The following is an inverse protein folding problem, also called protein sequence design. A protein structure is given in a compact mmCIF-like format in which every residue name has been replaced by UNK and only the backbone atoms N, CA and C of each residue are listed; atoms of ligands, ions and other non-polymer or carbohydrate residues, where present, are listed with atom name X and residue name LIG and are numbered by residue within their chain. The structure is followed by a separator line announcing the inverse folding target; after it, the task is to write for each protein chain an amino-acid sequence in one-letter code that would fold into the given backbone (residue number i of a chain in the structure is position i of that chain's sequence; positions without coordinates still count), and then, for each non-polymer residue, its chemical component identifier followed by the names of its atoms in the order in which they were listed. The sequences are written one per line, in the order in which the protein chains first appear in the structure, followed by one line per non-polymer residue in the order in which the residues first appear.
data_IF_298608233770
#
_entry.id   IF_298608233770
#
_cell.length_a   1.000
_cell.length_b   1.000
_cell.length_c   1.000
_cell.angle_alpha   90.00
_cell.angle_beta   90.00
_cell.angle_gamma   90.00
#
_symmetry.space_group_name_H-M   'P 1'
#
loop_
_entity.id
_entity.type
_entity.pdbx_description
1 polymer ?
#
# COMPACT_ATOMS: atom_id res chain seq x y z
N UNK A 1 22.28 8.49 0.28
CA UNK A 1 22.86 7.27 -0.47
C UNK A 1 22.31 6.74 -2.03
N UNK A 2 23.30 6.40 -2.59
CA UNK A 2 23.38 6.03 -3.76
C UNK A 2 22.51 4.93 -3.96
N UNK A 3 21.48 5.10 -4.61
CA UNK A 3 20.71 3.07 -4.50
C UNK A 3 21.16 2.61 -6.55
N UNK A 4 21.17 1.90 -5.81
CA UNK A 4 20.70 0.56 -7.45
C UNK A 4 20.13 0.54 -7.32
N UNK A 5 19.33 0.56 -8.84
CA UNK A 5 18.33 0.46 -9.70
C UNK A 5 18.03 -1.02 -10.01
N UNK A 6 17.00 -1.54 -9.85
CA UNK A 6 17.15 -2.95 -10.71
C UNK A 6 15.61 -3.04 -11.35
N UNK A 7 15.91 -3.34 -12.52
CA UNK A 7 14.13 -3.41 -13.14
C UNK A 7 14.01 -4.66 -14.42
N UNK A 8 12.74 -4.96 -13.82
CA UNK A 8 11.68 -6.00 -14.35
C UNK A 8 10.49 -5.52 -14.90
N UNK A 9 9.77 -6.09 -15.53
CA UNK A 9 9.13 -5.92 -16.65
C UNK A 9 7.79 -6.75 -15.69
N UNK A 10 6.55 -6.46 -15.23
CA UNK A 10 5.57 -7.27 -15.10
C UNK A 10 4.83 -7.68 -16.81
N UNK A 11 4.23 -8.81 -16.61
CA UNK A 11 3.49 -9.24 -17.79
C UNK A 11 2.23 -8.33 -18.27
N UNK A 12 1.70 -7.90 -19.09
CA UNK A 12 0.65 -7.04 -19.55
C UNK A 12 -0.10 -7.99 -19.93
N UNK A 13 -1.71 -7.84 -18.92
CA UNK A 13 -3.08 -8.59 -19.32
C UNK A 13 -3.69 -7.22 -19.38
N UNK A 14 -4.71 -7.52 -20.57
CA UNK A 14 -5.97 -6.52 -20.61
C UNK A 14 -7.11 -6.25 -19.11
N UNK A 15 -7.17 -5.33 -18.92
CA UNK A 15 -8.17 -4.63 -18.35
C UNK A 15 -9.92 -6.03 -18.13
N UNK A 16 -9.69 -6.08 -19.01
CA UNK A 16 -10.99 -7.31 -19.15
C UNK A 16 -10.67 -8.42 -18.48
N UNK A 17 -9.61 -9.37 -18.99
CA UNK A 17 -9.20 -10.26 -18.64
C UNK A 17 -8.85 -10.45 -16.93
N UNK A 18 -8.30 -9.37 -16.20
CA UNK A 18 -7.91 -8.92 -15.25
C UNK A 18 -9.18 -9.03 -14.66
N UNK A 19 -10.47 -8.14 -15.09
CA UNK A 19 -11.63 -7.96 -14.50
C UNK A 19 -12.72 -9.43 -14.36
N UNK A 20 -12.34 -10.13 -15.53
CA UNK A 20 -12.79 -11.34 -15.23
C UNK A 20 -12.62 -12.25 -14.55
N UNK A 21 -10.94 -12.48 -14.52
CA UNK A 21 -10.52 -13.25 -13.13
C UNK A 21 -10.56 -12.58 -11.35
N UNK A 22 -10.57 -11.50 -11.45
CA UNK A 22 -11.26 -10.88 -10.03
C UNK A 22 -12.75 -10.81 -10.43
N UNK A 23 -14.04 -10.66 -10.87
CA UNK A 23 -15.15 -10.59 -10.72
C UNK A 23 -15.27 -12.39 -9.97
N UNK A 24 -14.87 -13.34 -10.93
CA UNK A 24 -14.46 -15.15 -10.33
C UNK A 24 -13.85 -15.44 -9.02
N UNK A 25 -12.89 -14.98 -9.03
CA UNK A 25 -12.26 -15.07 -7.62
C UNK A 25 -12.58 -14.24 -6.39
N UNK A 26 -13.32 -12.80 -6.18
CA UNK A 26 -13.92 -12.50 -5.12
C UNK A 26 -14.83 -12.91 -5.04
N UNK A 27 -15.79 -13.10 -6.16
CA UNK A 27 -16.92 -13.63 -5.79
C UNK A 27 -17.18 -15.06 -4.95
N UNK A 28 -15.97 -16.16 -4.56
CA UNK A 28 -15.64 -16.73 -3.56
C UNK A 28 -15.65 -16.45 -2.29
N UNK A 29 -15.57 -15.32 -2.17
CA UNK A 29 -14.65 -14.79 -0.66
C UNK A 29 -16.29 -13.25 -0.29
N UNK A 30 -16.65 -12.86 -0.95
CA UNK A 30 -17.54 -12.04 -1.05
C UNK A 30 -19.24 -12.39 -1.18
N UNK A 31 -19.94 -12.01 -1.00
CA UNK A 31 -21.67 -12.49 -0.96
C UNK A 31 -22.31 -11.60 -1.92
N UNK A 32 -21.54 -10.20 -2.32
CA UNK A 32 -21.87 -9.31 -3.89
C UNK A 32 -20.72 -8.94 -4.38
N UNK A 33 -20.49 -9.26 -5.50
CA UNK A 33 -19.03 -8.71 -6.26
C UNK A 33 -19.53 -8.24 -7.31
N UNK A 34 -19.30 -7.19 -7.63
CA UNK A 34 -19.10 -6.48 -9.07
C UNK A 34 -17.75 -5.92 -9.95
N UNK A 35 -17.20 -6.67 -10.83
CA UNK A 35 -16.49 -5.87 -11.19
C UNK A 35 -15.95 -5.89 -12.91
N UNK A 36 -15.69 -4.24 -12.94
CA UNK A 36 -16.48 -3.96 -14.14
C UNK A 36 -15.03 -3.03 -14.83
N UNK A 37 -15.06 -3.04 -16.12
CA UNK A 37 -13.98 -1.39 -16.66
C UNK A 37 -14.67 -0.66 -17.02
N UNK A 38 -14.93 0.27 -16.57
CA UNK A 38 -15.04 2.04 -16.36
C UNK A 38 -14.28 3.06 -16.93
N UNK A 39 -14.89 4.38 -17.05
CA UNK A 39 -13.88 5.24 -17.10
C UNK A 39 -13.32 5.71 -15.72
N UNK A 40 -12.19 6.08 -15.53
CA UNK A 40 -11.73 6.62 -14.28
C UNK A 40 -12.48 7.73 -13.99
N UNK A 41 -13.20 7.36 -12.68
CA UNK A 41 -13.65 8.91 -12.01
C UNK A 41 -12.97 9.54 -11.65
N UNK A 42 -12.86 11.22 -11.79
CA UNK A 42 -11.90 11.82 -11.59
C UNK A 42 -11.83 11.85 -9.90
N UNK A 43 -10.39 11.34 -9.74
CA UNK A 43 -9.85 11.12 -8.59
C UNK A 43 -9.52 12.17 -7.42
N UNK A 44 -9.54 13.86 -7.93
CA UNK A 44 -9.17 14.80 -7.05
C UNK A 44 -10.68 14.56 -6.07
N UNK A 45 -11.82 14.06 -6.73
CA UNK A 45 -13.12 13.97 -5.65
C UNK A 45 -13.17 12.64 -4.46
N UNK A 46 -11.78 12.08 -4.79
CA UNK A 46 -11.55 11.30 -4.04
C UNK A 46 -10.33 11.55 -2.82
N UNK A 47 -10.07 12.56 -2.67
CA UNK A 47 -8.87 12.95 -2.16
C UNK A 47 -7.37 12.96 -2.74
N UNK A 48 -7.31 12.95 -3.80
CA UNK A 48 -6.09 12.37 -4.55
C UNK A 48 -5.91 13.55 -5.38
N UNK A 49 -4.09 14.15 -5.96
CA UNK A 49 -3.72 15.30 -6.44
C UNK A 49 -3.68 14.98 -8.18
N UNK A 50 -4.35 14.07 -8.31
CA UNK A 50 -4.43 13.67 -9.62
C UNK A 50 -5.87 13.29 -10.19
N UNK A 51 -6.12 13.51 -11.67
CA UNK A 51 -7.43 12.85 -11.81
C UNK A 51 -7.56 11.73 -12.54
N UNK A 52 -6.54 11.12 -12.79
CA UNK A 52 -6.46 9.36 -12.33
C UNK A 52 -5.25 8.83 -12.16
N UNK A 53 -5.35 7.72 -12.93
CA UNK A 53 -3.94 6.94 -12.33
C UNK A 53 -3.40 5.92 -13.88
N UNK A 54 -3.53 6.66 -14.93
CA UNK A 54 -2.47 6.12 -16.33
C UNK A 54 -1.63 7.01 -16.66
N UNK A 55 -1.25 6.05 -17.44
CA UNK A 55 0.68 6.65 -18.26
C UNK A 55 1.72 6.32 -17.39
N UNK A 56 2.74 6.01 -18.04
CA UNK A 56 4.04 5.91 -17.72
C UNK A 56 4.05 5.12 -16.15
N UNK A 57 3.14 3.89 -16.08
CA UNK A 57 2.72 3.27 -14.86
C UNK A 57 4.49 2.38 -14.31
N UNK A 58 4.83 2.80 -13.00
CA UNK A 58 5.67 1.55 -12.22
C UNK A 58 5.44 1.69 -11.18
N UNK A 59 6.04 0.74 -10.52
CA UNK A 59 6.23 0.13 -8.99
C UNK A 59 7.50 -0.25 -8.81
N UNK A 60 7.19 0.58 -7.30
CA UNK A 60 9.13 0.34 -7.04
C UNK A 60 8.79 -0.15 -5.29
N UNK A 61 9.91 -1.21 -4.90
CA UNK A 61 9.78 -1.77 -3.56
C UNK A 61 11.09 -1.05 -3.37
N UNK A 62 11.32 -0.59 -2.21
CA UNK A 62 12.53 -0.28 -1.67
C UNK A 62 12.49 -0.27 -0.21
N UNK A 63 13.73 -0.63 0.21
CA UNK A 63 14.27 -1.11 1.69
C UNK A 63 13.81 -2.03 1.79
N UNK A 64 13.00 -2.91 2.73
CA UNK A 64 12.28 -3.66 3.27
C UNK A 64 13.03 -4.38 4.84
N UNK A 65 12.12 -5.51 5.51
CA UNK A 65 12.11 -5.66 6.94
C UNK A 65 13.46 -5.35 7.51
N UNK A 66 14.83 -5.99 7.00
CA UNK A 66 16.16 -5.66 7.57
C UNK A 66 16.38 -3.85 8.30
N UNK A 67 15.64 -3.07 7.05
CA UNK A 67 15.75 -1.82 7.18
C UNK A 67 14.55 -1.49 8.41
N UNK A 68 13.76 -2.19 9.09
CA UNK A 68 12.90 -1.91 10.21
C UNK A 68 13.17 -2.40 11.56
N UNK A 69 14.59 -3.34 11.18
CA UNK A 69 15.12 -4.16 12.93
C UNK A 69 16.14 -3.79 13.00
N UNK A 70 16.93 -4.32 12.19
CA UNK A 70 18.39 -3.92 12.35
C UNK A 70 19.04 -2.63 12.76
N UNK A 71 19.75 -3.09 13.57
CA UNK A 71 20.52 -1.87 14.11
C UNK A 71 21.13 -1.04 13.27
N UNK A 72 21.64 -1.67 12.24
CA UNK A 72 23.15 -1.10 11.29
C UNK A 72 21.88 -0.09 10.08
N UNK A 73 20.74 -0.35 9.89
CA UNK A 73 19.83 0.05 8.82
C UNK A 73 18.71 1.16 9.60
N UNK A 74 18.59 0.89 11.18
CA UNK A 74 17.25 1.83 11.58
C UNK A 74 17.69 3.85 11.13
N UNK A 75 16.98 4.08 11.00
CA UNK A 75 17.09 5.52 10.26
C UNK A 75 17.50 5.50 8.70
N UNK A 76 17.71 4.26 7.89
CA UNK A 76 17.74 4.49 6.45
C UNK A 76 16.17 5.13 6.17
N UNK A 77 16.55 5.83 4.83
CA UNK A 77 15.67 7.01 4.23
C UNK A 77 15.69 6.82 3.14
N UNK A 78 14.40 6.77 2.56
CA UNK A 78 14.75 7.32 0.61
C UNK A 78 13.95 7.75 0.45
N UNK A 79 14.06 9.16 -0.65
CA UNK A 79 13.61 9.77 -0.93
C UNK A 79 12.12 8.87 -2.13
N UNK A 80 11.45 9.54 -2.02
CA UNK A 80 10.87 8.75 -3.23
C UNK A 80 10.39 9.51 -4.36
N UNK A 81 10.85 11.07 -4.32
CA UNK A 81 10.66 11.75 -5.73
C UNK A 81 11.77 11.70 -6.26
N UNK A 82 13.29 11.64 -5.63
CA UNK A 82 14.47 11.67 -6.00
C UNK A 82 14.36 9.61 -6.88
N UNK A 83 13.93 9.12 -6.34
CA UNK A 83 13.71 7.48 -6.91
C UNK A 83 12.71 7.62 -8.00
N UNK A 84 11.44 8.54 -7.81
CA UNK A 84 10.72 9.07 -8.97
C UNK A 84 11.86 9.24 -10.53
N UNK A 85 12.20 10.01 -9.83
CA UNK A 85 12.95 10.94 -10.98
C UNK A 85 14.37 10.26 -11.86
N UNK A 86 15.08 9.29 -10.98
CA UNK A 86 16.37 8.10 -11.22
C UNK A 86 15.44 7.12 -12.24
N UNK A 87 13.94 6.79 -12.03
CA UNK A 87 12.88 6.10 -13.03
C UNK A 87 12.80 6.50 -14.11
N UNK A 88 12.66 7.92 -14.53
CA UNK A 88 11.72 8.48 -15.56
C UNK A 88 10.54 8.73 -14.99
N UNK A 89 10.09 9.21 -13.74
CA UNK A 89 8.94 9.68 -13.22
C UNK A 89 9.05 10.81 -12.45
N UNK A 90 9.61 11.92 -12.90
CA UNK A 90 9.76 13.12 -12.31
C UNK A 90 8.82 14.31 -12.25
N UNK A 91 7.67 13.62 -13.13
CA UNK A 91 6.52 14.69 -13.17
C UNK A 91 5.23 13.66 -12.76
N UNK A 92 5.59 12.29 -12.05
CA UNK A 92 4.21 11.40 -11.79
C UNK A 92 2.98 11.80 -10.86
N UNK A 93 2.62 11.70 -10.53
CA UNK A 93 1.56 11.60 -9.47
C UNK A 93 2.39 9.97 -8.79
N UNK A 94 2.64 10.29 -7.68
CA UNK A 94 2.89 8.92 -6.75
C UNK A 94 2.03 8.67 -5.74
N UNK A 95 1.56 7.42 -5.23
CA UNK A 95 0.62 7.21 -4.03
C UNK A 95 1.35 5.71 -3.97
N UNK A 96 1.27 5.25 -2.47
CA UNK A 96 1.56 3.82 -1.96
C UNK A 96 1.77 3.96 -0.78
N UNK A 97 2.25 3.21 0.19
CA UNK A 97 2.59 2.85 1.74
C UNK A 97 4.26 2.69 1.62
N UNK A 98 4.16 3.27 2.96
CA UNK A 98 5.71 3.69 3.01
C UNK A 98 6.09 3.52 4.89
N UNK A 99 6.94 3.47 5.69
CA UNK A 99 6.79 3.85 6.86
C UNK A 99 7.55 5.23 7.08
N UNK A 100 7.37 5.40 7.89
CA UNK A 100 7.46 7.36 8.53
C UNK A 100 9.46 7.47 8.27
N UNK A 101 9.57 8.46 7.72
CA UNK A 101 10.74 9.16 7.99
C UNK A 101 11.90 9.07 8.88
N UNK A 102 12.42 9.10 10.13
CA UNK A 102 12.68 9.62 11.41
C UNK A 102 12.89 11.33 11.00
N UNK A 103 13.84 11.89 9.88
CA UNK A 103 14.30 13.17 10.07
C UNK A 103 13.38 13.95 9.82
N UNK A 104 11.94 14.04 9.23
CA UNK A 104 10.83 14.26 9.15
C UNK A 104 10.27 14.37 10.11
N UNK A 105 10.14 13.74 10.96
CA UNK A 105 9.53 13.58 12.30
C UNK A 105 9.78 13.76 13.92
N UNK A 106 11.01 14.44 14.04
CA UNK A 106 11.68 14.80 14.48
C UNK A 106 11.87 13.71 15.84
N UNK A 107 12.43 12.31 14.75
CA UNK A 107 12.67 11.25 15.69
C UNK A 107 11.83 9.90 15.71
N UNK A 108 10.54 10.43 15.58
CA UNK A 108 9.59 9.23 15.39
C UNK A 108 9.60 8.75 14.21
N UNK A 109 8.62 7.58 14.17
CA UNK A 109 8.44 6.48 13.10
C UNK A 109 6.98 6.34 13.18
N UNK A 110 6.33 5.59 12.22
CA UNK A 110 5.02 5.34 11.68
C UNK A 110 4.71 5.02 10.69
N UNK A 111 3.17 5.22 10.19
CA UNK A 111 2.81 4.83 8.79
C UNK A 111 2.74 5.69 7.71
N UNK A 112 3.69 5.71 6.66
CA UNK A 112 2.92 6.96 5.80
C UNK A 112 2.51 6.52 4.50
N UNK A 113 1.23 7.15 4.71
CA UNK A 113 0.62 7.21 3.05
C UNK A 113 0.94 8.21 1.93
N UNK A 114 1.62 7.43 1.10
CA UNK A 114 2.04 8.24 -0.02
C UNK A 114 1.08 8.68 -0.79
N UNK A 115 0.82 9.79 -0.98
CA UNK A 115 -0.02 10.78 -2.42
C UNK A 115 0.57 12.28 -2.92
N UNK A 116 1.03 12.03 -3.72
CA UNK A 116 1.96 13.21 -3.83
C UNK A 116 2.14 13.28 -5.74
N UNK A 117 1.45 14.84 -5.90
CA UNK A 117 1.70 15.07 -7.74
C UNK A 117 2.82 16.12 -7.87
N UNK A 118 3.84 15.61 -8.57
CA UNK A 118 5.27 16.10 -8.43
C UNK A 118 5.31 17.10 -9.07
N UNK A 119 4.41 16.88 -10.33
CA UNK A 119 4.03 18.18 -11.14
C UNK A 119 2.97 19.34 -10.88
N UNK A 120 2.20 19.00 -10.03
CA UNK A 120 1.78 19.95 -9.61
C UNK A 120 2.04 20.49 -8.30
N UNK A 121 3.13 19.73 -7.84
CA UNK A 121 3.49 20.13 -6.52
C UNK A 121 2.62 19.91 -5.01
N UNK A 122 1.37 19.34 -5.23
CA UNK A 122 0.22 19.19 -4.35
C UNK A 122 0.41 17.39 -3.96
N UNK A 123 1.09 17.91 -2.06
CA UNK A 123 0.78 16.80 -1.74
C UNK A 123 -0.32 16.80 -0.53
N UNK A 124 -1.07 15.31 -0.54
CA UNK A 124 -2.10 14.82 0.48
C UNK A 124 -1.45 14.08 1.08
N UNK A 125 -0.20 13.49 1.58
CA UNK A 125 0.00 12.08 2.36
C UNK A 125 0.09 12.37 3.50
N UNK A 126 -0.61 11.51 4.81
CA UNK A 126 -0.97 11.60 6.01
C UNK A 126 0.19 10.35 6.40
N UNK A 127 0.88 11.15 7.51
CA UNK A 127 1.75 10.32 8.53
C UNK A 127 0.75 9.77 9.69
N UNK A 128 0.56 8.11 10.08
CA UNK A 128 0.25 8.02 11.38
C UNK A 128 1.49 7.43 12.40
N UNK A 129 1.18 7.87 13.54
CA UNK A 129 1.98 7.87 14.40
C UNK A 129 1.00 7.52 16.11
N UNK A 130 2.12 6.76 16.46
CA UNK A 130 1.52 6.35 18.00
C UNK A 130 1.71 7.17 19.03
N UNK A 131 0.62 7.87 19.82
CA UNK A 131 0.95 8.84 20.26
C UNK A 131 1.46 7.93 22.09
N UNK A 132 1.15 9.37 22.92
CA UNK A 132 2.04 8.45 23.92
C UNK A 132 0.66 8.18 24.97
N UNK A 133 -0.05 8.16 24.82
CA UNK A 133 -1.42 7.10 25.04
C UNK A 133 -1.69 6.16 24.55
N UNK A 134 -1.04 5.69 23.13
CA UNK A 134 -1.04 4.53 22.74
C UNK A 134 -1.79 4.52 21.94
N UNK A 135 -2.62 6.29 21.72
CA UNK A 135 -3.78 6.63 20.82
C UNK A 135 -3.47 6.54 19.20
N UNK A 136 -4.32 6.10 18.36
CA UNK A 136 -3.34 6.65 16.98
C UNK A 136 -3.44 8.20 16.64
N UNK A 137 -2.51 8.22 15.96
CA UNK A 137 -2.08 10.18 15.80
C UNK A 137 -2.05 10.47 14.43
N UNK A 138 -3.00 10.90 13.38
CA UNK A 138 -2.31 11.29 11.63
C UNK A 138 -2.37 12.83 11.80
N UNK A 139 -1.49 12.99 11.22
CA UNK A 139 -1.15 14.55 10.75
C UNK A 139 -0.66 14.55 9.02
N UNK A 140 -0.68 15.44 8.12
CA UNK A 140 0.01 16.27 6.99
C UNK A 140 1.48 15.39 7.01
N UNK A 141 1.78 15.45 5.96
CA UNK A 141 3.00 14.95 5.52
C UNK A 141 3.17 15.76 4.36
N UNK A 142 4.18 16.77 4.58
CA UNK A 142 5.14 17.43 3.29
C UNK A 142 5.93 16.75 2.48
N UNK A 143 6.67 16.03 3.29
CA UNK A 143 8.55 15.81 3.00
C UNK A 143 8.36 14.41 2.03
N UNK A 144 8.97 14.54 1.27
CA UNK A 144 9.01 13.64 0.01
C UNK A 144 9.81 11.95 0.81
N UNK A 145 10.26 11.95 1.64
CA UNK A 145 10.75 10.38 2.62
C UNK A 145 10.07 9.45 3.06
N UNK A 146 10.68 8.63 2.53
CA UNK A 146 9.76 7.12 3.57
C UNK A 146 10.71 6.66 4.59
N UNK A 147 10.96 6.00 5.60
CA UNK A 147 11.74 5.13 6.48
C UNK A 147 12.36 3.68 5.80
N UNK A 148 12.48 2.97 6.13
CA UNK A 148 13.06 1.54 6.14
C UNK A 148 12.49 0.72 5.25
N UNK A 149 11.14 1.22 4.72
CA UNK A 149 10.21 0.46 3.61
C UNK A 149 9.14 0.94 3.21
N UNK A 150 9.28 1.06 1.53
CA UNK A 150 8.39 1.64 0.81
C UNK A 150 7.73 1.06 -0.38
N UNK A 151 6.76 0.59 -0.46
CA UNK A 151 6.05 0.55 -2.27
C UNK A 151 5.00 1.72 -2.94
N UNK A 152 5.72 2.26 -3.75
CA UNK A 152 4.97 2.93 -4.22
C UNK A 152 5.00 3.02 -5.98
N UNK A 153 3.40 3.49 -6.31
CA UNK A 153 2.87 3.49 -7.61
C UNK A 153 3.19 4.90 -8.16
N UNK A 154 4.12 4.94 -9.09
CA UNK A 154 4.35 6.16 -10.33
C UNK A 154 3.26 6.21 -11.60
N UNK A 155 2.89 7.04 -11.89
CA UNK A 155 1.67 7.46 -13.14
C UNK A 155 1.62 8.82 -13.63
N UNK A 156 1.40 9.27 -15.05
CA UNK A 156 1.31 10.37 -14.95
C UNK A 156 0.34 10.77 -14.50
N UNK A 157 -0.88 10.43 -13.79
CA UNK A 157 -1.80 10.96 -13.54
C UNK A 157 -3.56 11.61 -14.69
N UNK A 158 -3.11 10.72 -15.51
CA UNK A 158 -4.05 10.98 -16.99
C UNK A 158 -5.28 9.51 -16.26
N UNK A 159 -6.37 10.14 -17.13
CA UNK A 159 -7.76 9.54 -17.14
C UNK A 159 -7.96 8.56 -18.23
N UNK A 160 -8.08 7.23 -17.81
CA UNK A 160 -8.14 6.18 -18.99
C UNK A 160 -9.22 4.98 -18.26
N UNK A 161 -8.94 3.85 -19.42
CA UNK A 161 -10.19 2.96 -18.45
C UNK A 161 -9.28 2.11 -17.30
N UNK A 162 -10.34 1.67 -15.80
CA UNK A 162 -9.85 1.15 -14.84
C UNK A 162 -10.80 0.06 -14.38
N UNK A 163 -10.35 -0.69 -13.58
CA UNK A 163 -11.10 -1.99 -12.58
C UNK A 163 -11.90 -1.15 -12.06
N UNK A 164 -13.22 -0.87 -11.91
CA UNK A 164 -14.04 -0.70 -10.58
C UNK A 164 -14.53 -2.10 -9.73
N UNK A 165 -14.41 -1.95 -8.65
CA UNK A 165 -14.61 -3.38 -8.00
C UNK A 165 -15.68 -2.72 -6.91
N UNK A 166 -16.65 -3.42 -6.97
CA UNK A 166 -17.51 -3.23 -5.56
C UNK A 166 -17.93 -5.07 -4.65
N UNK A 167 -17.75 -4.21 -3.73
CA UNK A 167 -17.98 -5.58 -2.78
C UNK A 167 -18.66 -5.50 -1.66
N UNK A 168 -19.39 -6.55 -1.04
CA UNK A 168 -20.13 -6.28 0.06
C UNK A 168 -20.22 -7.77 0.68
N UNK A 169 -20.14 -7.79 2.19
CA UNK A 169 -20.53 -8.75 2.92
C UNK A 169 -19.10 -9.58 2.20
N UNK A 170 -18.72 -10.46 3.50
CA UNK A 170 -17.30 -11.41 3.28
C UNK A 170 -17.87 -12.69 3.73
N UNK A 171 -17.63 -14.15 3.18
CA UNK A 171 -18.22 -15.09 3.56
C UNK A 171 -17.10 -16.18 3.41
N UNK A 172 -15.67 -15.84 2.90
CA UNK A 172 -14.88 -16.70 2.82
C UNK A 172 -13.69 -16.44 3.87
N UNK A 173 -12.64 -17.27 4.34
CA UNK A 173 -11.61 -16.87 5.30
C UNK A 173 -10.73 -15.63 4.93
N UNK A 174 -10.54 -15.43 3.80
CA UNK A 174 -9.45 -14.33 3.55
C UNK A 174 -10.16 -12.64 4.18
N UNK A 175 -9.52 -12.14 4.95
CA UNK A 175 -10.06 -10.83 5.83
C UNK A 175 -9.65 -9.73 4.99
N UNK A 176 -8.54 -10.00 4.51
CA UNK A 176 -7.75 -8.93 3.58
C UNK A 176 -8.35 -8.81 2.30
N UNK A 177 -9.12 -7.34 1.55
CA UNK A 177 -9.05 -7.52 0.26
C UNK A 177 -8.26 -7.16 -0.53
N UNK A 178 -7.22 -7.13 -0.21
CA UNK A 178 -5.92 -6.75 -1.43
C UNK A 178 -5.07 -8.38 -1.42
N UNK A 179 -5.43 -9.39 -0.68
CA UNK A 179 -4.74 -10.65 -0.41
C UNK A 179 -5.70 -11.59 -1.09
N UNK A 180 -7.50 -10.62 -1.42
CA UNK A 180 -8.59 -11.87 -2.12
C UNK A 180 -7.81 -11.57 -3.65
N UNK A 181 -8.06 -10.47 -3.49
CA UNK A 181 -7.47 -9.43 -5.18
C UNK A 181 -6.41 -10.92 -6.01
N UNK A 182 -5.19 -10.44 -5.10
CA UNK A 182 -3.98 -10.95 -5.30
C UNK A 182 -4.20 -13.00 -5.71
N UNK A 183 -4.70 -13.04 -4.47
CA UNK A 183 -5.03 -14.79 -4.70
C UNK A 183 -6.04 -15.09 -5.68
N UNK A 184 -7.56 -13.95 -6.25
CA UNK A 184 -7.68 -13.77 -7.48
C UNK A 184 -7.05 -14.06 -8.88
N UNK A 185 -6.46 -13.18 -9.01
CA UNK A 185 -5.42 -12.78 -10.24
C UNK A 185 -4.81 -14.21 -10.13
N UNK A 186 -3.95 -14.90 -9.02
CA UNK A 186 -2.83 -15.82 -9.27
C UNK A 186 -3.86 -17.21 -10.06
N UNK A 187 -4.60 -17.61 -9.64
CA UNK A 187 -5.72 -18.41 -9.81
C UNK A 187 -6.68 -18.16 -10.76
N UNK A 188 -7.10 -17.08 -11.01
CA UNK A 188 -7.91 -17.00 -12.42
C UNK A 188 -7.36 -16.94 -13.46
N UNK A 189 -5.89 -16.52 -13.77
CA UNK A 189 -4.79 -15.78 -14.84
C UNK A 189 -4.05 -17.41 -15.11
N UNK A 190 -4.84 -17.94 -13.95
CA UNK A 190 -3.48 -19.48 -14.21
C UNK A 190 -1.88 -18.67 -13.95
N UNK A 191 -1.31 -18.04 -13.00
CA UNK A 191 -0.12 -17.54 -13.10
C UNK A 191 1.04 -18.69 -12.43
N UNK A 192 1.81 -19.79 -13.59
CA UNK A 192 2.27 -20.57 -13.06
C UNK A 192 4.01 -20.26 -13.01
N UNK A 193 4.17 -19.24 -14.25
CA UNK A 193 5.75 -19.13 -14.71
C UNK A 193 6.27 -17.48 -13.88
N UNK A 194 7.29 -17.70 -13.56
CA UNK A 194 7.97 -15.76 -12.80
C UNK A 194 7.44 -14.95 -13.94
N UNK A 195 7.52 -14.86 -15.77
CA UNK A 195 7.14 -14.35 -16.76
C UNK A 195 6.01 -13.76 -16.66
N UNK A 196 4.97 -14.45 -15.65
CA UNK A 196 3.24 -14.05 -15.76
C UNK A 196 2.88 -13.23 -15.00
N UNK A 197 3.88 -13.12 -13.77
CA UNK A 197 3.39 -11.92 -12.64
C UNK A 197 2.65 -10.80 -13.24
N UNK A 198 1.99 -10.19 -12.25
CA UNK A 198 1.35 -8.82 -12.83
C UNK A 198 1.79 -7.68 -11.31
N UNK A 199 1.80 -7.01 -12.24
CA UNK A 199 1.75 -5.68 -10.76
C UNK A 199 0.47 -4.81 -10.81
N UNK A 200 -0.29 -4.08 -9.94
CA UNK A 200 -1.32 -3.80 -9.82
C UNK A 200 -1.27 -2.52 -8.38
N UNK A 201 -1.95 -1.17 -9.13
CA UNK A 201 -2.17 -0.39 -8.03
C UNK A 201 -3.32 0.06 -7.78
N UNK A 202 -4.13 0.45 -7.06
CA UNK A 202 -5.18 1.18 -6.74
C UNK A 202 -5.84 1.98 -5.61
N UNK A 203 -6.91 2.52 -5.40
CA UNK A 203 -7.26 3.38 -4.35
C UNK A 203 -8.15 2.73 -4.14
N UNK A 204 -9.04 2.35 -2.75
CA UNK A 204 -10.07 1.85 -2.67
C UNK A 204 -10.68 2.51 -1.29
N UNK A 205 -12.24 2.24 -0.71
CA UNK A 205 -12.80 3.28 -0.28
C UNK A 205 -13.39 1.68 1.05
N UNK A 206 -13.37 2.11 2.18
CA UNK A 206 -13.85 1.06 3.24
C UNK A 206 -15.34 1.72 3.72
N UNK A 207 -16.26 1.72 3.02
CA UNK A 207 -17.73 2.50 2.80
C UNK A 207 -18.20 2.39 4.32
N UNK A 208 -18.46 0.55 4.48
CA UNK A 208 -18.88 0.23 5.90
C UNK A 208 -18.11 -0.81 6.57
N UNK A 209 -18.40 -1.23 7.44
CA UNK A 209 -18.25 -2.01 8.62
C UNK A 209 -16.75 -1.20 9.15
N UNK A 210 -15.75 -2.85 9.79
CA UNK A 210 -14.65 -2.06 10.30
C UNK A 210 -13.15 -2.78 9.91
N UNK A 211 -12.10 -2.37 10.04
CA UNK A 211 -10.99 -3.08 9.68
C UNK A 211 -10.26 -3.01 11.04
N UNK A 212 -8.94 -4.08 10.54
CA UNK A 212 -7.83 -3.69 11.40
C UNK A 212 -6.45 -3.06 11.06
N UNK A 213 -6.02 -2.82 11.67
CA UNK A 213 -4.86 -1.78 11.03
C UNK A 213 -3.67 -1.91 12.42
N UNK A 214 -2.69 -1.31 11.67
CA UNK A 214 -1.52 -1.34 12.87
C UNK A 214 -0.74 -0.14 12.35
N UNK A 215 0.12 0.61 13.41
CA UNK A 215 0.64 1.89 13.29
C UNK A 215 2.13 1.10 14.02
N UNK A 216 3.68 1.57 12.98
CA UNK A 216 4.43 1.44 13.88
C UNK A 216 4.86 2.24 14.70
N UNK A 217 5.21 2.40 16.14
CA UNK A 217 6.09 2.95 17.28
C UNK A 217 6.95 2.94 16.95
N UNK A 218 7.43 4.25 17.42
CA UNK A 218 9.07 4.80 17.83
C UNK A 218 9.83 3.75 18.21
N UNK A 219 11.14 3.63 17.52
CA UNK A 219 12.62 2.81 17.73
C UNK A 219 12.73 2.92 19.56
N UNK A 220 12.51 4.66 19.58
CA UNK A 220 12.98 4.48 21.28
C UNK A 220 12.46 3.76 22.06
N UNK A 221 11.19 2.87 21.81
CA UNK A 221 9.93 2.54 22.83
C UNK A 221 10.47 1.09 22.41
N UNK A 222 11.63 0.19 21.42
CA UNK A 222 11.24 -0.82 21.10
C UNK A 222 12.88 -1.09 22.24
N UNK A 223 12.46 -2.44 23.32
CA UNK A 223 13.38 -2.53 24.15
C UNK A 223 14.69 -3.17 22.88
N UNK A 224 16.13 -3.14 23.49
CA UNK A 224 16.76 -3.51 22.81
C UNK A 224 16.55 -5.31 22.13
N UNK A 225 16.33 -6.03 22.97
CA UNK A 225 15.94 -7.29 23.06
C UNK A 225 15.23 -7.89 21.75
N UNK A 226 14.81 -6.77 21.27
CA UNK A 226 13.91 -6.98 19.60
C UNK A 226 14.82 -7.17 18.27
N UNK A 227 16.28 -6.58 18.53
CA UNK A 227 16.76 -6.51 17.63
C UNK A 227 17.42 -7.23 17.58
N UNK A 228 17.25 -8.64 17.57
CA UNK A 228 17.99 -10.10 17.27
C UNK A 228 17.19 -10.63 16.25
N UNK A 229 18.13 -10.80 15.13
CA UNK A 229 16.96 -11.26 13.81
C UNK A 229 16.70 -12.95 13.83
N UNK A 230 16.90 -13.31 15.34
CA UNK A 230 16.75 -14.54 15.62
C UNK A 230 15.16 -14.54 15.83
N UNK A 231 14.60 -13.28 16.56
CA UNK A 231 13.43 -13.13 17.25
C UNK A 231 12.24 -12.63 16.18
N UNK A 232 12.09 -12.40 15.67
CA UNK A 232 11.01 -12.74 14.35
C UNK A 232 9.47 -12.51 14.69
N UNK A 233 9.64 -13.61 15.52
CA UNK A 233 8.24 -13.61 16.38
C UNK A 233 8.00 -12.15 17.24
N UNK A 234 8.94 -11.32 17.50
CA UNK A 234 8.48 -10.41 18.18
C UNK A 234 7.77 -9.29 17.09
N UNK A 235 8.33 -8.46 16.04
CA UNK A 235 7.83 -7.55 15.31
C UNK A 235 6.18 -7.47 15.35
N UNK A 236 5.59 -8.95 15.99
CA UNK A 236 4.28 -8.34 15.82
C UNK A 236 3.58 -8.06 17.42
N UNK A 237 4.44 -8.39 18.11
CA UNK A 237 4.25 -7.98 19.60
C UNK A 237 4.85 -6.00 19.71
N UNK A 238 5.55 -5.41 18.98
CA UNK A 238 6.19 -4.13 19.05
C UNK A 238 5.24 -3.69 18.33
N UNK A 239 4.04 -4.03 17.08
CA UNK A 239 3.41 -3.61 16.02
C UNK A 239 2.17 -2.79 17.02
N UNK A 240 1.61 -1.16 17.32
CA UNK A 240 0.76 -0.90 17.97
C UNK A 240 -0.33 -1.59 16.91
N UNK A 241 -1.33 -2.43 17.11
CA UNK A 241 -2.73 -2.96 16.76
C UNK A 241 -3.70 -1.56 16.87
N UNK A 242 -4.56 -1.52 16.15
CA UNK A 242 -6.08 -0.93 16.80
C UNK A 242 -7.05 -1.63 15.79
N UNK A 243 -8.06 -2.11 16.72
CA UNK A 243 -9.37 -2.87 15.95
C UNK A 243 -10.58 -2.46 17.06
N UNK A 244 -11.73 -2.25 16.71
CA UNK A 244 -11.46 -1.79 15.47
C UNK A 244 -11.11 -0.37 15.09
N UNK A 245 -10.95 0.01 13.69
CA UNK A 245 -10.65 1.29 13.21
C UNK A 245 -12.10 1.17 12.00
N UNK A 246 -12.54 2.67 12.02
CA UNK A 246 -13.68 3.18 11.34
C UNK A 246 -13.94 2.50 10.33
N UNK A 247 -15.04 2.73 9.59
CA UNK A 247 -15.17 3.07 7.97
C UNK A 247 -15.04 4.41 7.78
N UNK A 248 -15.37 5.03 6.57
CA UNK A 248 -14.62 6.35 5.70
C UNK A 248 -13.53 6.11 5.41
N UNK A 249 -13.16 4.89 5.52
CA UNK A 249 -11.34 4.91 5.03
C UNK A 249 -10.77 4.83 3.80
N UNK A 250 -9.98 5.72 2.99
CA UNK A 250 -10.00 5.85 1.86
C UNK A 250 -8.13 5.14 2.32
N UNK A 251 -7.74 3.80 1.00
CA UNK A 251 -6.62 3.08 1.04
C UNK A 251 -5.90 2.96 -0.04
N UNK A 252 -4.58 3.26 -0.09
CA UNK A 252 -3.75 3.12 -1.26
C UNK A 252 -3.03 1.95 -1.28
N UNK A 253 -3.13 1.30 -2.18
CA UNK A 253 -2.76 -0.12 -2.77
C UNK A 253 -1.61 -0.15 -3.45
N UNK A 254 -0.36 -0.98 -3.27
CA UNK A 254 0.31 -1.57 -4.48
C UNK A 254 0.69 -2.90 -3.98
N UNK A 255 0.38 -3.63 -5.21
CA UNK A 255 0.34 -5.28 -5.25
C UNK A 255 1.41 -6.14 -6.72
N UNK A 256 1.68 -7.05 -6.73
CA UNK A 256 1.99 -8.16 -6.90
C UNK A 256 1.81 -9.51 -6.80
N UNK A 257 1.65 -10.11 -7.98
CA UNK A 257 1.43 -11.97 -7.74
C UNK A 257 2.76 -12.45 -7.63
N UNK A 258 3.65 -12.23 -7.95
CA UNK A 258 5.13 -12.48 -7.72
C UNK A 258 6.44 -12.24 -8.41
N UNK A 259 7.38 -12.42 -8.12
CA UNK A 259 8.57 -11.59 -8.37
C UNK A 259 8.30 -12.03 -9.86
N UNK A 260 8.97 -11.08 -11.20
CA UNK A 260 9.20 -11.90 -12.55
C UNK A 260 10.49 -12.07 -13.47
N UNK A 261 10.70 -12.15 -12.06
CA UNK A 261 12.60 -12.77 -12.44
C UNK A 261 12.64 -13.42 -11.60
N UNK A 262 12.10 -14.37 -11.10
CA UNK A 262 11.78 -15.44 -9.98
C UNK A 262 12.92 -15.79 -8.33
N UNK A 263 12.60 -14.34 -8.05
CA UNK A 263 13.79 -14.21 -7.31
C UNK A 263 14.64 -13.57 -6.94
N UNK A 264 15.27 -13.11 -8.47
CA UNK A 264 16.35 -12.02 -8.25
C UNK A 264 16.65 -10.95 -7.50
N UNK A 265 15.00 -10.17 -7.68
CA UNK A 265 14.97 -8.85 -7.55
C UNK A 265 14.33 -8.74 -5.84
N UNK A 266 13.69 -9.89 -5.16
CA UNK A 266 13.77 -10.38 -4.21
C UNK A 266 12.66 -9.67 -3.47
N UNK A 267 11.56 -9.07 -4.37
CA UNK A 267 10.34 -8.55 -4.21
C UNK A 267 9.42 -9.36 -2.96
N UNK A 268 9.41 -8.31 -2.03
CA UNK A 268 8.43 -8.87 -0.56
C UNK A 268 7.33 -9.68 -1.11
N UNK A 269 7.72 -11.14 -0.20
CA UNK A 269 6.68 -11.91 -0.24
C UNK A 269 5.47 -11.87 -0.20
N UNK A 270 4.76 -10.55 0.75
CA UNK A 270 3.65 -10.61 1.25
C UNK A 270 2.91 -10.04 0.18
N UNK A 271 3.22 -9.29 -1.27
CA UNK A 271 3.12 -9.27 -2.37
C UNK A 271 2.18 -8.34 -3.00
N UNK A 272 1.67 -7.28 -1.40
CA UNK A 272 1.04 -6.24 -0.90
C UNK A 272 1.21 -5.02 -0.47
N UNK A 273 1.18 -3.88 -0.49
CA UNK A 273 1.40 -2.74 0.59
C UNK A 273 0.20 -1.67 0.53
N UNK A 274 -0.58 -1.72 1.66
CA UNK A 274 -1.46 -1.00 1.27
C UNK A 274 -1.72 0.24 3.13
N UNK A 275 -1.68 1.48 2.76
CA UNK A 275 -2.16 2.34 3.51
C UNK A 275 -3.11 3.11 3.60
N UNK A 276 -4.38 3.41 4.62
CA UNK A 276 -5.53 3.72 4.49
C UNK A 276 -5.32 5.19 5.22
N UNK A 277 -6.05 6.53 5.51
CA UNK A 277 -6.49 7.40 6.30
C UNK A 277 -8.11 7.52 6.21
N UNK A 278 -8.82 7.97 7.13
CA UNK A 278 -10.12 8.27 7.02
C UNK A 278 -10.33 9.21 6.54
N UNK A 279 -10.89 9.99 5.07
CA UNK A 279 -11.38 10.69 4.43
C UNK A 279 -12.32 11.66 4.73
N UNK A 280 -13.09 11.19 5.59
CA UNK A 280 -13.92 12.57 6.55
C UNK A 280 -13.13 13.34 7.27
N UNK A 281 -12.14 12.73 8.27
CA UNK A 281 -11.83 13.95 9.59
C UNK A 281 -9.98 13.43 9.65
N UNK A 282 -9.50 12.44 9.01
CA UNK A 282 -7.88 12.19 9.15
C UNK A 282 -7.26 11.90 10.10
N UNK A 283 -8.29 11.28 11.26
CA UNK A 283 -7.98 11.25 12.46
C UNK A 283 -7.82 9.92 12.69
N UNK A 284 -8.16 8.57 11.66
CA UNK A 284 -7.46 7.21 11.73
C UNK A 284 -6.72 6.77 10.30
N UNK A 285 -5.69 6.53 10.53
CA UNK A 285 -4.40 6.35 9.29
C UNK A 285 -3.70 4.90 9.97
N UNK A 286 -3.10 4.84 8.67
CA UNK A 286 -2.51 2.85 8.93
C UNK A 286 -1.94 2.34 7.96
N UNK A 287 -1.45 1.01 8.40
CA UNK A 287 -1.49 -0.02 7.65
C UNK A 287 -2.56 -1.48 7.76
N UNK A 288 -3.07 -1.41 6.85
CA UNK A 288 -4.28 -1.95 6.26
C UNK A 288 -3.99 -3.63 6.41
N UNK A 289 -4.75 -4.53 7.23
CA UNK A 289 -4.71 -5.67 7.57
C UNK A 289 -5.71 -6.31 7.15
N UNK A 290 -6.81 -6.09 7.56
CA UNK A 290 -8.17 -6.98 6.70
C UNK A 290 -9.49 -6.70 7.79
N UNK A 291 -10.68 -6.65 7.02
CA UNK A 291 -11.53 -6.29 7.67
C UNK A 291 -12.28 -7.61 9.04
N UNK A 292 -12.74 -6.92 9.96
CA UNK A 292 -12.98 -7.52 11.26
C UNK A 292 -15.02 -7.40 11.77
N UNK A 293 -15.60 -6.76 10.66
CA UNK A 293 -16.83 -6.85 10.47
C UNK A 293 -17.46 -7.69 9.20
N UNK A 294 -17.39 -9.18 8.78
CA UNK A 294 -17.28 -9.68 7.54
C UNK A 294 -18.56 -9.32 7.33
N UNK A 295 -19.74 -9.31 7.60
CA UNK A 295 -21.02 -9.28 7.33
C UNK A 295 -21.68 -7.65 6.80
N UNK A 296 -20.95 -6.70 7.65
CA UNK A 296 -20.94 -4.99 6.96
C UNK A 296 -20.32 -4.87 6.05
N UNK A 297 -19.29 -5.53 5.91
CA UNK A 297 -18.13 -4.64 4.73
C UNK A 297 -18.43 -4.36 3.67
N UNK A 298 -17.92 -2.88 3.25
CA UNK A 298 -18.43 -2.48 1.29
C UNK A 298 -17.91 -1.96 1.57
#
# INVERSE_FOLDING_TARGET
MKLTIEKANFKKVSLDNIGEALQKGLSKNFRKVSVSVVDCPNLKKWDCPAEGMSGNQKITDVGGEPYMHDKRYIGAEFDFKEIGKQIGSEHSYAFGAGSGAMSCLDGHCGELVINDNFMTKESKSIIAMVGKKKECISKEYSATKHGGLGNVFYTDGKKSKVIKILIHGRIGEQGSLTQSIRASLIENLHIKNKSEHIGMAGVFRVLKGKIKGHVQPDYADIKHEYYDSKQMKCVKDFLQFYQPMGSELQCYSVLWTGDPTGGNLNLRESGEHTHFHSYKNRQEAGHYHCDVTPDEIE
#
